data_IF_709430806938
#
_entry.id   IF_709430806938
#
_cell.length_a   1.000
_cell.length_b   1.000
_cell.length_c   1.000
_cell.angle_alpha   90.00
_cell.angle_beta   90.00
_cell.angle_gamma   90.00
#
_symmetry.space_group_name_H-M   'P 1'
#
loop_
_entity.id
_entity.type
_entity.pdbx_description
1 polymer ?
#
# COMPACT_ATOMS: atom_id res chain seq x y z
N UNK A 1 -31.35 19.38 -0.39
CA UNK A 1 -31.34 20.92 0.11
C UNK A 1 -30.18 21.53 0.80
N UNK A 2 -29.63 22.03 -0.01
CA UNK A 2 -28.23 22.91 0.66
C UNK A 2 -28.17 23.50 1.66
N UNK A 3 -26.95 22.91 2.62
CA UNK A 3 -26.89 23.19 4.04
C UNK A 3 -25.36 24.23 3.89
N UNK A 4 -25.10 25.70 3.56
CA UNK A 4 -24.39 26.37 3.67
C UNK A 4 -24.09 26.69 5.27
N UNK A 5 -22.74 27.13 5.68
CA UNK A 5 -22.57 27.74 7.30
C UNK A 5 -21.78 28.65 6.59
N UNK A 6 -23.07 30.10 6.78
CA UNK A 6 -22.70 31.65 6.44
C UNK A 6 -22.61 31.86 7.82
N UNK A 7 -21.24 32.97 8.11
CA UNK A 7 -21.54 34.47 7.55
C UNK A 7 -20.92 35.01 6.84
N UNK A 8 -20.78 35.91 6.35
CA UNK A 8 -19.83 37.28 5.09
C UNK A 8 -19.08 37.70 5.71
N UNK A 9 -18.17 36.94 5.47
CA UNK A 9 -16.64 38.45 5.18
C UNK A 9 -15.89 37.81 3.81
N UNK A 10 -14.98 38.56 3.60
CA UNK A 10 -13.94 38.31 2.64
C UNK A 10 -12.82 38.34 3.68
N UNK A 11 -11.93 36.76 3.62
CA UNK A 11 -11.26 36.37 4.28
C UNK A 11 -9.66 35.95 3.51
N UNK A 12 -8.68 36.86 4.27
CA UNK A 12 -7.16 36.58 3.38
C UNK A 12 -6.54 35.80 4.96
N UNK A 13 -5.86 34.88 4.51
CA UNK A 13 -5.16 33.68 5.55
C UNK A 13 -5.66 33.19 6.43
N UNK A 14 -7.34 31.80 5.75
CA UNK A 14 -7.99 31.31 6.73
C UNK A 14 -7.92 29.83 6.62
N UNK A 15 -8.16 29.03 7.89
CA UNK A 15 -8.16 27.97 8.00
C UNK A 15 -9.29 26.70 8.70
N UNK A 16 -9.26 25.52 7.74
CA UNK A 16 -10.92 24.87 8.39
C UNK A 16 -9.90 23.62 8.65
N UNK A 17 -9.59 23.05 9.87
CA UNK A 17 -8.68 22.07 9.94
C UNK A 17 -9.36 21.38 11.28
N UNK A 18 -9.69 19.89 10.97
CA UNK A 18 -10.18 19.56 12.43
C UNK A 18 -11.74 19.08 12.22
N UNK A 19 -12.34 20.05 11.72
CA UNK A 19 -13.74 19.63 11.86
C UNK A 19 -14.99 17.90 11.37
N UNK A 20 -15.47 17.98 12.59
CA UNK A 20 -16.74 17.16 12.70
C UNK A 20 -17.65 17.33 11.59
N UNK A 21 -18.37 16.82 10.35
CA UNK A 21 -19.27 17.23 10.01
C UNK A 21 -20.38 16.40 9.68
N UNK A 22 -21.54 16.77 10.22
CA UNK A 22 -22.83 15.56 9.83
C UNK A 22 -23.86 16.18 9.14
N UNK A 23 -23.72 15.48 7.70
CA UNK A 23 -24.68 16.30 6.82
C UNK A 23 -25.78 15.47 5.75
N UNK A 24 -25.80 13.83 6.39
CA UNK A 24 -27.01 13.50 6.30
C UNK A 24 -27.12 13.07 4.69
N UNK A 25 -26.32 13.20 3.98
CA UNK A 25 -26.34 12.55 2.34
C UNK A 25 -26.30 14.11 1.81
N UNK A 26 -26.41 14.99 2.30
CA UNK A 26 -26.16 16.22 1.58
C UNK A 26 -24.46 17.17 1.33
N UNK A 27 -24.81 17.84 0.15
CA UNK A 27 -23.74 18.16 -0.30
C UNK A 27 -23.43 19.65 0.51
N UNK A 28 -22.06 19.84 1.09
CA UNK A 28 -21.95 21.00 2.01
C UNK A 28 -21.17 21.73 1.23
N UNK A 29 -21.55 23.18 0.93
CA UNK A 29 -20.86 24.17 0.33
C UNK A 29 -19.68 24.64 0.84
N UNK A 30 -18.56 24.74 1.02
CA UNK A 30 -17.77 25.66 1.51
C UNK A 30 -16.88 26.78 0.46
N UNK A 31 -17.60 27.90 0.43
CA UNK A 31 -17.03 28.81 -0.43
C UNK A 31 -16.99 30.17 0.02
N UNK A 32 -16.25 30.82 0.44
CA UNK A 32 -16.09 32.39 0.34
C UNK A 32 -14.65 32.45 -0.52
N UNK A 33 -15.39 33.79 -0.73
CA UNK A 33 -14.13 34.16 -1.27
C UNK A 33 -12.99 34.29 -0.77
N UNK A 34 -11.39 33.58 -0.86
CA UNK A 34 -10.37 33.96 -0.22
C UNK A 34 -8.98 33.98 -0.90
N UNK A 35 -8.05 34.36 -0.50
CA UNK A 35 -6.45 34.19 -1.02
C UNK A 35 -5.87 33.61 0.64
N UNK A 36 -4.78 32.52 -0.16
CA UNK A 36 -3.87 31.45 0.72
C UNK A 36 -4.39 30.68 2.12
N UNK A 37 -5.81 29.87 1.46
CA UNK A 37 -6.84 29.17 2.14
C UNK A 37 -6.09 27.79 2.09
N UNK A 38 -6.22 27.21 3.68
CA UNK A 38 -6.17 25.33 4.10
C UNK A 38 -7.05 25.10 4.54
N UNK A 39 -7.52 23.94 3.89
CA UNK A 39 -8.78 23.06 4.44
C UNK A 39 -7.84 21.60 4.72
N UNK A 40 -7.58 20.98 5.82
CA UNK A 40 -7.11 20.06 6.53
C UNK A 40 -7.89 19.14 7.24
N UNK A 41 -7.44 18.07 7.67
CA UNK A 41 -7.71 16.72 8.69
C UNK A 41 -9.58 16.72 9.18
N UNK A 42 -10.48 16.97 7.97
CA UNK A 42 -12.28 17.25 8.60
C UNK A 42 -12.33 16.05 8.28
N UNK A 43 -13.52 15.20 9.19
CA UNK A 43 -14.18 14.33 8.82
C UNK A 43 -15.94 14.27 9.19
N UNK A 44 -16.41 13.92 7.71
CA UNK A 44 -17.93 13.53 7.71
C UNK A 44 -17.78 12.13 8.38
N UNK A 45 -18.95 12.18 8.86
CA UNK A 45 -19.78 11.46 9.79
C UNK A 45 -21.32 10.82 9.60
N UNK A 46 -21.43 9.52 9.42
CA UNK A 46 -23.08 9.69 9.21
C UNK A 46 -23.56 9.72 7.54
N UNK A 47 -22.47 9.89 6.62
CA UNK A 47 -23.28 10.12 5.17
C UNK A 47 -22.86 8.33 4.55
N UNK A 48 -23.98 8.04 3.94
CA UNK A 48 -23.88 6.87 3.13
C UNK A 48 -24.05 7.29 1.58
N UNK A 49 -23.94 8.40 1.03
CA UNK A 49 -24.73 8.90 -0.55
C UNK A 49 -23.51 8.89 -1.85
N UNK A 50 -21.84 9.01 -0.84
CA UNK A 50 -20.95 9.34 -1.60
C UNK A 50 -20.36 10.21 -2.22
N UNK A 51 -20.87 11.23 -2.07
CA UNK A 51 -21.31 12.47 -2.77
C UNK A 51 -19.83 13.53 -2.88
N UNK A 52 -19.60 13.96 -3.77
CA UNK A 52 -18.04 14.99 -3.43
C UNK A 52 -18.47 16.32 -2.70
N UNK A 53 -18.32 16.39 -1.23
CA UNK A 53 -17.90 17.51 -0.06
C UNK A 53 -17.75 18.77 -0.33
N UNK A 54 -16.97 18.94 -2.06
CA UNK A 54 -16.93 20.18 -2.47
C UNK A 54 -17.21 20.09 -3.89
N UNK A 55 -18.08 21.31 -3.98
CA UNK A 55 -18.59 21.45 -5.49
C UNK A 55 -18.08 22.44 -6.23
N UNK A 56 -16.86 21.93 -7.38
CA UNK A 56 -16.08 22.95 -7.88
C UNK A 56 -16.86 23.80 -9.06
N UNK A 57 -18.09 23.60 -8.96
CA UNK A 57 -18.19 24.71 -10.09
C UNK A 57 -19.98 25.70 -9.34
N UNK A 58 -19.35 26.87 -9.20
CA UNK A 58 -19.92 28.08 -8.59
C UNK A 58 -21.17 28.81 -9.66
N UNK A 59 -22.06 29.25 -8.89
CA UNK A 59 -23.07 30.19 -9.67
C UNK A 59 -22.13 31.04 -10.83
N UNK A 60 -22.79 31.51 -12.15
CA UNK A 60 -22.10 32.24 -12.79
C UNK A 60 -22.53 33.63 -12.24
N UNK A 61 -21.48 34.14 -11.47
CA UNK A 61 -21.77 36.08 -11.30
C UNK A 61 -20.59 36.44 -10.31
N UNK A 62 -19.63 35.24 -9.77
CA UNK A 62 -18.35 36.49 -9.29
C UNK A 62 -17.43 35.51 -9.27
N UNK A 63 -16.14 36.18 -9.30
CA UNK A 63 -14.91 35.42 -9.79
C UNK A 63 -14.06 34.43 -8.62
N UNK A 64 -13.81 33.29 -9.79
CA UNK A 64 -13.22 32.30 -9.16
C UNK A 64 -12.34 32.25 -8.25
N UNK A 65 -12.04 31.30 -7.12
CA UNK A 65 -11.61 31.70 -5.85
C UNK A 65 -10.61 30.96 -6.30
N UNK A 66 -8.93 30.74 -5.53
CA UNK A 66 -7.91 30.00 -6.00
C UNK A 66 -8.56 28.70 -5.28
N UNK A 67 -7.92 27.03 -5.90
CA UNK A 67 -8.16 25.95 -5.29
C UNK A 67 -7.39 25.73 -3.80
N UNK A 68 -8.22 25.67 -3.01
CA UNK A 68 -7.56 25.69 -1.66
C UNK A 68 -6.05 24.31 -1.64
N UNK A 69 -5.25 24.63 -0.98
CA UNK A 69 -4.46 23.51 -0.31
C UNK A 69 -5.35 22.45 0.04
N UNK A 70 -5.80 21.29 -0.37
CA UNK A 70 -6.61 20.21 0.45
C UNK A 70 -5.18 19.13 1.02
N UNK A 71 -5.04 18.87 2.63
CA UNK A 71 -4.17 17.61 2.71
C UNK A 71 -5.15 16.69 3.84
N UNK A 72 -5.11 15.90 3.74
CA UNK A 72 -5.90 14.97 4.74
C UNK A 72 -7.77 14.85 5.05
N UNK A 73 -7.56 15.57 4.07
CA UNK A 73 -9.36 15.56 4.08
C UNK A 73 -10.34 14.32 3.53
N UNK A 74 -10.43 13.41 4.69
CA UNK A 74 -10.74 12.10 4.23
C UNK A 74 -12.20 12.11 3.85
N UNK A 75 -13.19 13.53 3.38
CA UNK A 75 -13.76 13.50 2.71
C UNK A 75 -14.06 13.92 1.27
N UNK A 76 -12.52 14.39 0.61
CA UNK A 76 -12.16 14.61 -0.43
C UNK A 76 -11.93 13.07 -1.50
N UNK A 77 -12.00 11.68 -0.63
CA UNK A 77 -11.62 10.22 -1.08
C UNK A 77 -13.16 9.96 -1.37
N UNK A 78 -14.00 10.94 -2.27
CA UNK A 78 -15.21 10.77 -2.43
C UNK A 78 -15.05 9.43 -3.90
N UNK A 79 -14.82 7.99 -3.17
CA UNK A 79 -15.54 6.48 -3.57
C UNK A 79 -15.26 5.50 -2.41
N UNK A 80 -15.68 5.69 -1.27
CA UNK A 80 -15.59 4.85 -0.81
C UNK A 80 -16.42 3.64 -1.31
N UNK A 81 -16.56 2.25 -1.75
CA UNK A 81 -17.51 1.36 -1.81
C UNK A 81 -18.80 1.22 -0.52
N UNK A 82 -19.06 0.79 -0.97
CA UNK A 82 -20.33 0.05 0.08
C UNK A 82 -19.85 -1.08 0.58
N UNK A 83 -19.20 -0.63 2.19
CA UNK A 83 -19.13 -1.24 3.22
C UNK A 83 -20.22 -1.62 4.28
N UNK A 84 -20.01 -2.23 5.22
CA UNK A 84 -20.66 -2.63 6.30
C UNK A 84 -20.41 -1.32 7.33
N UNK A 85 -20.85 -0.38 7.96
CA UNK A 85 -20.26 0.30 8.83
C UNK A 85 -19.22 -0.29 9.91
N UNK A 86 -19.57 -1.56 10.34
CA UNK A 86 -18.71 -2.26 11.20
C UNK A 86 -17.46 -2.08 10.66
N UNK A 87 -16.79 -2.17 9.46
CA UNK A 87 -15.31 -1.75 8.98
C UNK A 87 -14.94 -0.76 9.68
N UNK A 88 -15.44 0.50 10.02
CA UNK A 88 -15.14 1.94 10.30
C UNK A 88 -15.26 2.22 11.35
N UNK A 89 -15.24 0.94 12.53
CA UNK A 89 -14.80 0.41 13.75
C UNK A 89 -13.39 0.48 13.94
N UNK A 90 -12.37 1.01 14.30
CA UNK A 90 -11.12 0.03 14.57
C UNK A 90 -10.85 -1.20 14.96
N UNK A 91 -10.28 -2.36 15.03
CA UNK A 91 -10.10 -3.36 15.15
C UNK A 91 -8.44 -3.16 14.87
N UNK A 92 -7.78 -3.33 15.83
CA UNK A 92 -6.51 -3.61 16.08
C UNK A 92 -6.07 -5.20 15.90
N UNK A 93 -4.91 -5.03 15.26
CA UNK A 93 -4.57 -6.37 14.94
C UNK A 93 -3.58 -7.48 16.10
N UNK A 94 -3.89 -6.75 17.40
CA UNK A 94 -2.99 -7.60 17.89
C UNK A 94 -1.96 -8.44 18.20
N UNK A 95 -1.29 -7.47 17.33
CA UNK A 95 -0.13 -7.94 17.10
C UNK A 95 1.24 -6.41 16.59
N UNK A 96 2.18 -6.27 16.81
CA UNK A 96 2.99 -5.65 16.14
C UNK A 96 2.94 -5.18 14.64
N UNK A 97 3.09 -4.30 14.38
CA UNK A 97 2.76 -4.02 12.61
C UNK A 97 3.74 -2.79 12.05
N UNK A 98 4.42 -3.70 10.89
CA UNK A 98 5.22 -2.45 10.16
C UNK A 98 4.49 -2.18 8.90
N UNK A 99 3.83 -1.53 8.39
CA UNK A 99 3.11 -0.78 7.35
C UNK A 99 3.19 0.26 6.23
N UNK A 100 2.96 -0.32 4.99
CA UNK A 100 3.14 0.92 4.14
C UNK A 100 1.27 1.10 3.30
N UNK A 101 1.30 2.74 3.71
CA UNK A 101 -0.06 3.33 3.13
C UNK A 101 0.54 3.75 1.86
N UNK A 102 0.15 3.23 0.66
CA UNK A 102 0.39 3.33 -0.60
C UNK A 102 -0.25 4.93 -0.61
N UNK A 103 -1.41 4.80 -0.77
CA UNK A 103 -2.46 6.40 -1.11
C UNK A 103 -2.16 7.61 0.18
N UNK A 104 -1.87 6.76 1.47
CA UNK A 104 -1.57 7.19 2.55
C UNK A 104 0.15 8.10 2.65
N UNK A 105 0.48 7.91 1.54
CA UNK A 105 2.13 8.38 1.24
C UNK A 105 2.53 7.95 2.74
N UNK A 106 2.58 7.13 3.59
CA UNK A 106 3.60 6.82 4.71
C UNK A 106 3.81 5.65 4.68
N UNK A 107 4.85 5.25 5.87
CA UNK A 107 5.43 3.97 6.56
C UNK A 107 5.31 4.19 7.99
N UNK A 108 4.01 3.24 8.56
CA UNK A 108 3.68 3.61 9.94
C UNK A 108 4.73 2.04 10.69
N UNK A 109 4.78 1.91 12.07
CA UNK A 109 4.88 0.73 12.92
C UNK A 109 3.68 1.08 13.62
N UNK A 110 2.73 -0.28 13.78
CA UNK A 110 1.28 0.27 14.79
C UNK A 110 1.36 -1.03 15.96
N UNK A 111 1.31 -0.56 17.13
CA UNK A 111 1.39 -1.24 17.96
C UNK A 111 0.32 -2.35 18.07
N UNK A 112 0.25 -3.15 19.04
CA UNK A 112 -1.04 -4.14 18.80
C UNK A 112 -2.33 -3.81 18.97
N UNK A 113 -2.37 -2.75 19.91
CA UNK A 113 -3.80 -1.97 20.53
C UNK A 113 -4.06 -0.92 19.20
N UNK A 114 -3.63 -0.98 18.06
CA UNK A 114 -3.84 -0.06 16.92
C UNK A 114 -2.91 1.43 17.00
N UNK A 115 -2.56 1.36 18.06
CA UNK A 115 -1.60 3.42 17.90
C UNK A 115 -0.68 3.24 17.21
N UNK A 116 -0.21 4.23 16.55
CA UNK A 116 1.00 4.73 15.69
C UNK A 116 1.74 4.52 16.66
N UNK A 117 3.06 4.15 16.67
CA UNK A 117 4.47 4.12 17.55
C UNK A 117 5.14 5.08 16.98
N UNK A 118 5.21 4.81 15.29
CA UNK A 118 6.60 5.54 14.64
C UNK A 118 5.79 5.94 13.23
N UNK A 119 6.16 6.93 12.43
CA UNK A 119 5.82 7.09 11.21
C UNK A 119 6.80 8.06 10.43
N UNK A 120 6.94 7.44 9.36
CA UNK A 120 7.45 8.72 8.33
C UNK A 120 6.46 8.95 7.33
N UNK A 121 6.99 10.27 6.03
CA UNK A 121 6.40 9.97 5.17
C UNK A 121 7.12 9.75 4.16
N UNK A 122 6.15 8.74 2.53
CA UNK A 122 6.86 7.83 1.91
C UNK A 122 6.24 8.34 0.68
N UNK A 123 6.58 8.92 -0.59
CA UNK A 123 5.32 8.80 -1.52
C UNK A 123 5.49 7.11 -2.56
N UNK A 124 3.76 7.01 -2.06
CA UNK A 124 3.70 5.91 -2.80
C UNK A 124 4.80 4.74 -2.58
N UNK A 125 4.71 4.37 -0.95
CA UNK A 125 5.39 3.30 -0.53
C UNK A 125 4.88 1.71 -1.03
N UNK A 126 6.23 0.86 -1.50
CA UNK A 126 5.42 -0.52 -2.25
C UNK A 126 6.28 -1.53 -1.04
N UNK A 127 7.14 -1.33 -0.35
CA UNK A 127 7.78 -2.67 0.76
C UNK A 127 8.36 -1.56 1.75
N UNK A 128 8.62 -2.64 2.63
CA UNK A 128 9.09 -1.60 4.28
C UNK A 128 9.69 -3.34 5.07
N UNK A 129 10.53 -2.59 5.73
CA UNK A 129 11.20 -3.64 6.38
C UNK A 129 12.11 -2.89 7.93
N UNK A 130 11.07 -3.07 8.71
CA UNK A 130 11.98 -2.88 10.27
C UNK A 130 13.26 -4.32 10.45
N UNK A 131 14.52 -3.16 10.69
CA UNK A 131 15.95 -3.88 10.49
C UNK A 131 16.26 -4.05 12.28
N UNK A 132 17.13 -5.17 12.07
CA UNK A 132 17.02 -5.03 13.70
C UNK A 132 17.92 -4.37 15.09
N UNK A 133 18.49 -3.04 13.70
CA UNK A 133 18.98 -1.99 14.63
C UNK A 133 17.87 -1.00 15.25
N UNK A 134 16.46 -1.40 14.63
CA UNK A 134 15.21 -1.02 14.73
C UNK A 134 15.06 0.69 13.49
N UNK A 135 16.22 0.78 12.69
CA UNK A 135 16.19 1.33 11.41
C UNK A 135 14.73 0.65 10.65
N UNK A 136 14.17 1.54 9.81
CA UNK A 136 12.94 1.38 8.65
C UNK A 136 13.85 1.15 7.35
N UNK A 137 13.35 0.36 6.63
CA UNK A 137 13.97 0.42 5.25
C UNK A 137 12.94 0.46 4.58
N UNK A 138 12.64 1.15 3.29
CA UNK A 138 11.18 1.40 2.46
C UNK A 138 11.19 1.89 1.48
N UNK A 139 10.91 1.32 0.24
CA UNK A 139 10.74 1.69 -1.15
C UNK A 139 9.59 2.64 -1.34
N UNK A 140 10.09 4.16 -2.17
CA UNK A 140 8.97 4.73 -1.94
C UNK A 140 9.48 5.12 -3.72
N UNK A 141 8.40 5.64 -5.01
CA UNK A 141 8.28 5.48 -6.21
C UNK A 141 9.02 6.31 -7.09
N UNK A 142 10.20 6.72 -6.27
CA UNK A 142 11.25 7.63 -6.82
C UNK A 142 12.56 7.03 -6.27
N UNK A 143 12.67 5.81 -5.59
CA UNK A 143 13.86 5.52 -4.71
C UNK A 143 13.82 4.62 -3.71
N UNK A 144 14.50 4.30 -2.34
CA UNK A 144 14.55 3.83 -1.31
C UNK A 144 15.31 4.02 -0.12
N UNK A 145 14.75 4.53 0.83
CA UNK A 145 15.17 4.86 2.56
C UNK A 145 15.31 4.16 3.28
N UNK A 146 16.69 4.15 3.96
CA UNK A 146 17.02 3.61 5.35
C UNK A 146 16.99 5.12 6.59
N UNK A 147 15.44 5.00 7.63
CA UNK A 147 15.46 5.65 8.41
C UNK A 147 15.82 5.45 9.64
N UNK A 148 16.37 6.28 10.50
CA UNK A 148 16.35 5.57 11.83
C UNK A 148 15.13 6.36 12.53
N UNK A 149 15.02 5.78 13.83
CA UNK A 149 13.78 5.98 14.78
C UNK A 149 13.73 7.56 14.94
N UNK A 150 14.87 8.54 15.38
CA UNK A 150 14.71 10.00 15.09
C UNK A 150 14.70 10.68 13.87
N UNK A 151 13.97 9.81 12.81
CA UNK A 151 14.30 10.43 11.63
C UNK A 151 15.01 10.83 10.89
N UNK A 152 15.97 11.08 11.21
CA UNK A 152 17.23 10.58 10.51
C UNK A 152 17.34 9.84 9.12
N UNK A 153 18.09 10.45 8.34
CA UNK A 153 18.30 9.57 6.97
C UNK A 153 19.68 8.71 7.38
N UNK A 154 19.76 7.38 7.34
CA UNK A 154 20.64 6.46 7.54
C UNK A 154 21.54 5.86 6.14
N UNK A 155 20.35 5.84 4.89
CA UNK A 155 21.23 5.60 4.01
C UNK A 155 19.56 6.03 2.56
N UNK A 156 20.26 6.44 1.41
CA UNK A 156 19.27 6.89 0.37
C UNK A 156 19.06 6.20 -0.77
N UNK A 157 18.56 6.07 -1.50
CA UNK A 157 18.69 5.79 -3.09
C UNK A 157 17.97 6.29 -3.85
N UNK A 158 18.11 7.32 -4.88
CA UNK A 158 17.61 7.89 -5.72
C UNK A 158 16.99 7.24 -6.84
N UNK A 159 16.40 7.30 -7.73
CA UNK A 159 15.98 6.12 -9.42
C UNK A 159 16.13 8.02 -10.12
N UNK A 160 16.23 7.64 -11.06
CA UNK A 160 16.38 8.49 -12.50
C UNK A 160 15.04 8.78 -12.68
N UNK A 161 14.82 9.71 -13.51
CA UNK A 161 13.10 10.23 -13.47
C UNK A 161 12.01 9.66 -14.16
N UNK A 162 12.54 8.40 -14.90
CA UNK A 162 11.78 7.67 -15.64
C UNK A 162 11.58 6.24 -14.98
N UNK A 163 12.29 6.31 -13.94
CA UNK A 163 12.61 5.19 -13.19
C UNK A 163 11.25 4.88 -11.93
N UNK A 164 10.31 3.69 -12.07
CA UNK A 164 9.43 3.40 -10.61
C UNK A 164 10.23 2.39 -10.19
N UNK A 165 10.43 2.55 -8.34
CA UNK A 165 10.73 1.75 -7.19
C UNK A 165 9.63 1.31 -6.61
N UNK A 166 9.71 -0.55 -6.82
CA UNK A 166 8.18 -0.94 -6.24
C UNK A 166 8.64 -1.96 -5.65
N UNK A 167 10.19 -2.12 -5.11
CA UNK A 167 10.11 -2.97 -3.56
C UNK A 167 11.76 -3.07 -3.29
N UNK A 168 11.95 -2.60 -2.18
CA UNK A 168 13.27 -3.10 -1.54
C UNK A 168 13.38 -4.24 -0.77
N UNK A 169 14.42 -4.79 -0.35
CA UNK A 169 14.83 -6.09 0.71
C UNK A 169 16.39 -5.45 1.09
N UNK A 170 16.89 -5.71 2.78
CA UNK A 170 17.70 -5.73 3.15
C UNK A 170 18.58 -7.40 3.25
N UNK A 171 19.79 -7.37 2.59
CA UNK A 171 20.21 -8.33 2.57
C UNK A 171 21.19 -9.01 3.34
N UNK A 172 21.65 -9.82 3.71
CA UNK A 172 22.37 -10.78 4.82
C UNK A 172 23.98 -10.08 5.09
N UNK A 173 24.23 -9.69 3.74
CA UNK A 173 25.42 -9.17 3.70
C UNK A 173 25.13 -7.66 3.60
N UNK A 174 24.37 -7.17 3.94
CA UNK A 174 24.10 -5.05 4.67
C UNK A 174 23.89 -4.74 3.07
N UNK A 175 24.14 -5.40 2.46
CA UNK A 175 23.54 -4.75 1.35
C UNK A 175 21.80 -4.69 0.81
N UNK A 176 21.46 -3.53 0.05
CA UNK A 176 19.99 -3.32 -0.52
C UNK A 176 19.63 -4.44 -1.91
N UNK A 177 18.48 -4.82 -1.87
CA UNK A 177 17.86 -5.27 -3.12
C UNK A 177 17.20 -4.14 -3.28
N UNK A 178 16.95 -3.70 -4.56
CA UNK A 178 16.25 -2.76 -5.33
C UNK A 178 15.37 -2.78 -6.21
N UNK A 179 14.15 -2.75 -6.77
CA UNK A 179 13.28 -3.11 -7.82
C UNK A 179 12.84 -1.95 -8.58
N UNK A 180 13.79 -2.05 -9.90
CA UNK A 180 13.43 -0.73 -11.07
C UNK A 180 12.93 -1.34 -12.19
N UNK A 181 11.45 -0.41 -12.16
CA UNK A 181 10.85 -0.13 -13.37
C UNK A 181 11.03 0.30 -14.23
N UNK A 182 11.05 0.49 -14.97
CA UNK A 182 11.43 1.55 -16.57
C UNK A 182 12.47 0.39 -16.81
N UNK A 183 13.69 0.74 -16.52
CA UNK A 183 14.88 -0.38 -16.67
C UNK A 183 14.76 -1.75 -16.72
N UNK A 184 13.73 -2.03 -15.99
CA UNK A 184 13.64 -3.65 -15.70
C UNK A 184 14.41 -4.25 -15.31
N UNK A 185 15.01 -4.06 -13.85
CA UNK A 185 16.25 -4.71 -13.86
C UNK A 185 16.10 -4.91 -11.49
N UNK A 186 16.96 -5.96 -11.23
CA UNK A 186 16.83 -5.62 -9.90
C UNK A 186 18.49 -5.22 -9.32
N UNK A 187 18.93 -4.43 -8.31
CA UNK A 187 19.48 -3.95 -7.96
C UNK A 187 20.06 -4.25 -6.75
N UNK A 188 21.87 -5.01 -6.84
CA UNK A 188 21.89 -5.01 -5.21
C UNK A 188 23.01 -4.13 -4.69
N UNK A 189 22.21 -2.76 -4.10
CA UNK A 189 23.20 -2.01 -3.66
C UNK A 189 24.05 -1.79 -2.40
N UNK A 190 25.36 -1.06 -2.15
CA UNK A 190 26.12 -1.45 -1.17
C UNK A 190 25.74 0.06 0.01
N UNK A 191 26.22 -0.04 1.17
CA UNK A 191 25.60 0.80 1.66
C UNK A 191 26.48 2.16 1.80
N UNK A 192 27.42 1.73 1.06
CA UNK A 192 28.53 3.31 0.14
C UNK A 192 27.42 3.80 -0.99
N UNK A 193 26.31 3.20 -1.53
CA UNK A 193 25.50 3.96 -2.64
C UNK A 193 25.81 3.01 -4.22
N UNK A 194 26.95 2.28 -4.02
CA UNK A 194 27.41 1.60 -4.84
C UNK A 194 26.92 0.60 -5.81
N UNK A 195 26.37 0.20 -6.65
CA UNK A 195 25.63 -1.16 -7.35
C UNK A 195 26.99 -1.95 -7.75
N UNK A 196 26.38 -2.67 -6.57
CA UNK A 196 27.06 -4.06 -6.53
C UNK A 196 27.10 -5.14 -7.54
N UNK A 197 26.16 -5.21 -7.82
CA UNK A 197 25.30 -6.35 -8.59
C UNK A 197 23.79 -5.36 -9.38
N UNK A 198 23.90 -5.90 -11.05
CA UNK A 198 22.63 -5.75 -11.82
C UNK A 198 22.09 -6.80 -12.12
N UNK A 199 20.81 -7.33 -11.82
CA UNK A 199 20.27 -8.23 -12.75
C UNK A 199 19.45 -7.78 -13.55
N UNK A 200 19.12 -7.54 -14.98
CA UNK A 200 17.99 -7.48 -16.24
C UNK A 200 17.17 -8.91 -15.79
N UNK A 201 15.88 -7.94 -15.89
CA UNK A 201 14.32 -9.19 -15.81
C UNK A 201 14.17 -9.47 -17.21
N UNK A 202 13.95 -10.32 -17.78
CA UNK A 202 13.57 -10.59 -19.37
C UNK A 202 11.72 -10.37 -19.18
N UNK A 203 11.50 -8.81 -18.44
CA UNK A 203 9.97 -8.85 -18.86
C UNK A 203 9.62 -8.74 -20.68
N UNK A 204 7.95 -8.69 -20.82
CA UNK A 204 7.93 -8.35 -22.01
C UNK A 204 7.83 -6.75 -22.52
N UNK A 205 8.80 -6.42 -23.65
CA UNK A 205 8.91 -4.81 -23.56
C UNK A 205 8.20 -4.20 -23.70
N UNK A 206 7.15 -4.13 -23.78
CA UNK A 206 5.55 -3.32 -24.70
C UNK A 206 5.13 -3.79 -23.05
N UNK A 207 5.48 -3.73 -22.16
CA UNK A 207 4.53 -3.67 -20.61
C UNK A 207 5.23 -2.42 -20.13
N UNK A 208 4.17 -1.06 -20.06
CA UNK A 208 4.45 0.03 -19.44
C UNK A 208 5.41 0.07 -17.75
N UNK A 209 6.18 0.91 -17.36
CA UNK A 209 6.68 1.10 -16.47
C UNK A 209 5.91 0.61 -14.98
N UNK A 210 4.91 1.02 -14.62
CA UNK A 210 4.40 0.90 -13.46
C UNK A 210 3.47 -0.16 -13.63
N UNK A 211 3.37 -1.24 -14.81
CA UNK A 211 3.27 -2.49 -14.63
C UNK A 211 4.45 -3.54 -14.94
N UNK A 212 5.23 -2.76 -14.53
CA UNK A 212 6.45 -4.18 -15.43
C UNK A 212 6.33 -4.86 -14.29
N UNK A 213 6.70 -4.66 -12.53
CA UNK A 213 7.12 -5.37 -11.26
C UNK A 213 6.85 -5.15 -10.30
N UNK A 214 6.00 -6.06 -9.16
CA UNK A 214 5.88 -5.74 -7.44
C UNK A 214 7.06 -6.59 -6.77
N UNK A 215 6.72 -6.63 -5.77
CA UNK A 215 7.27 -7.95 -4.81
C UNK A 215 8.27 -8.71 -5.35
N UNK A 216 9.73 -7.94 -5.69
CA UNK A 216 10.50 -8.97 -5.77
C UNK A 216 11.57 -9.80 -4.72
N UNK A 217 11.90 -11.04 -4.62
CA UNK A 217 12.65 -11.49 -3.63
C UNK A 217 13.91 -12.13 -3.76
N UNK A 218 14.80 -11.86 -3.29
CA UNK A 218 15.99 -12.72 -3.01
C UNK A 218 16.16 -13.77 -2.09
N UNK A 219 16.08 -15.04 -2.38
CA UNK A 219 16.12 -16.32 -1.53
C UNK A 219 17.26 -16.34 -1.14
N UNK A 220 17.15 -17.30 0.36
CA UNK A 220 18.66 -17.73 0.75
C UNK A 220 19.70 -17.98 -0.04
N UNK A 221 19.38 -19.10 -0.34
CA UNK A 221 20.49 -19.72 -1.99
C UNK A 221 21.00 -19.05 -2.97
N UNK A 222 20.21 -17.45 -3.18
CA UNK A 222 20.67 -16.21 -3.51
C UNK A 222 19.78 -16.22 -5.34
N UNK A 223 19.25 -17.07 -5.45
CA UNK A 223 18.07 -16.92 -6.54
C UNK A 223 17.07 -15.46 -6.44
N UNK A 224 16.69 -15.30 -7.24
CA UNK A 224 15.32 -14.16 -7.51
C UNK A 224 14.36 -14.56 -7.74
N UNK A 225 13.19 -14.16 -6.72
CA UNK A 225 11.66 -14.31 -7.32
C UNK A 225 11.13 -12.79 -7.78
N UNK A 226 10.48 -12.80 -9.06
CA UNK A 226 10.14 -11.95 -9.18
C UNK A 226 8.26 -11.75 -9.46
N UNK A 227 7.96 -10.80 -8.93
CA UNK A 227 7.02 -10.72 -9.22
C UNK A 227 6.41 -9.39 -10.89
N UNK A 228 5.90 -10.98 -11.96
CA UNK A 228 6.19 -9.71 -13.10
C UNK A 228 4.67 -9.58 -13.72
N UNK A 229 4.49 -8.36 -12.64
CA UNK A 229 2.87 -7.76 -12.81
C UNK A 229 1.88 -8.08 -14.41
N UNK A 230 2.67 -7.35 -15.01
CA UNK A 230 2.22 -7.51 -16.63
C UNK A 230 2.38 -8.31 -17.43
N UNK A 231 3.83 -9.44 -16.69
CA UNK A 231 3.24 -10.69 -17.61
C UNK A 231 2.29 -11.67 -17.01
N UNK A 232 1.90 -11.40 -16.05
CA UNK A 232 1.15 -12.27 -15.11
C UNK A 232 1.95 -13.77 -14.85
N UNK A 233 3.20 -13.52 -13.94
CA UNK A 233 3.86 -14.60 -13.88
C UNK A 233 4.63 -14.34 -12.93
N UNK A 234 5.06 -15.10 -12.08
CA UNK A 234 5.93 -15.35 -11.52
C UNK A 234 7.62 -15.78 -12.11
N UNK A 235 8.45 -15.33 -12.19
CA UNK A 235 9.95 -15.45 -12.65
C UNK A 235 10.65 -15.95 -11.32
N UNK A 236 11.34 -16.99 -11.88
CA UNK A 236 12.11 -17.60 -11.46
C UNK A 236 13.93 -17.19 -11.59
N UNK A 237 14.62 -16.60 -11.14
CA UNK A 237 16.17 -16.30 -11.83
C UNK A 237 17.26 -16.95 -11.15
N UNK A 238 17.97 -17.44 -11.25
CA UNK A 238 19.64 -17.90 -10.92
C UNK A 238 19.77 -16.64 -10.21
N UNK A 239 21.39 -17.34 -9.48
CA UNK A 239 21.86 -16.06 -9.05
C UNK A 239 22.66 -14.87 -9.99
N UNK A 240 22.91 -15.89 -11.09
CA UNK A 240 23.33 -14.62 -12.53
C UNK A 240 22.58 -14.26 -13.04
N UNK A 241 21.00 -14.09 -13.07
CA UNK A 241 20.32 -13.94 -13.67
C UNK A 241 19.48 -14.45 -14.69
N UNK A 242 19.49 -15.29 -15.05
CA UNK A 242 19.16 -16.72 -16.10
C UNK A 242 17.69 -16.72 -15.26
N UNK A 243 16.97 -16.85 -16.56
CA UNK A 243 15.90 -17.32 -16.41
C UNK A 243 15.79 -18.68 -16.06
N UNK A 244 15.19 -19.57 -14.84
CA UNK A 244 15.09 -20.69 -14.52
C UNK A 244 13.85 -21.71 -14.82
N UNK A 245 13.07 -20.48 -14.38
CA UNK A 245 11.18 -21.04 -14.33
C UNK A 245 10.58 -19.64 -14.48
N UNK A 246 9.35 -19.84 -15.30
CA UNK A 246 8.24 -18.55 -15.62
C UNK A 246 7.15 -19.61 -15.05
N UNK A 247 6.36 -18.94 -13.99
CA UNK A 247 4.87 -19.76 -13.33
C UNK A 247 3.54 -18.91 -14.00
N UNK A 248 2.95 -18.85 -15.30
CA UNK A 248 1.61 -17.89 -15.34
C UNK A 248 0.88 -18.27 -14.18
N UNK A 249 0.65 -17.14 -13.76
CA UNK A 249 -0.73 -17.12 -12.91
C UNK A 249 -1.87 -16.03 -13.21
N UNK A 250 -3.13 -16.22 -12.89
CA UNK A 250 -4.36 -15.82 -13.26
C UNK A 250 -4.39 -13.96 -11.69
N UNK A 251 -3.53 -13.64 -12.76
CA UNK A 251 -3.78 -11.84 -12.19
C UNK A 251 -2.72 -11.19 -12.23
N UNK A 252 -2.41 -10.07 -11.95
CA UNK A 252 -1.27 -8.97 -11.78
C UNK A 252 -1.00 -9.47 -10.30
N UNK A 253 0.37 -10.19 -11.04
CA UNK A 253 1.34 -10.53 -9.61
C UNK A 253 2.15 -9.01 -8.40
N UNK A 254 1.54 -9.40 -6.93
CA UNK A 254 2.43 -8.01 -6.37
C UNK A 254 3.21 -8.78 -5.22
N UNK A 255 3.55 -9.60 -4.76
CA UNK A 255 3.92 -10.50 -3.87
C UNK A 255 4.54 -12.00 -4.32
N UNK A 256 5.64 -12.12 -4.30
CA UNK A 256 5.69 -13.42 -3.92
C UNK A 256 6.71 -13.91 -2.59
N UNK A 257 6.43 -15.03 -1.96
CA UNK A 257 7.62 -15.44 -0.76
C UNK A 257 7.66 -17.34 -1.40
N UNK A 258 8.87 -17.61 -0.96
CA UNK A 258 8.95 -18.89 -1.22
C UNK A 258 9.03 -19.53 0.95
N UNK A 259 8.05 -20.16 0.79
CA UNK A 259 8.11 -21.33 1.77
C UNK A 259 8.97 -22.04 2.03
N UNK A 260 9.45 -22.89 4.03
CA UNK A 260 10.04 -23.35 4.27
C UNK A 260 10.10 -24.90 3.28
N UNK A 261 9.25 -25.33 3.12
CA UNK A 261 8.81 -26.32 2.04
C UNK A 261 9.15 -26.39 0.41
N UNK A 262 9.52 -25.18 0.01
CA UNK A 262 10.04 -24.84 -0.94
C UNK A 262 8.97 -24.41 -1.91
N UNK A 263 7.95 -24.19 -1.66
CA UNK A 263 6.63 -23.72 -2.22
C UNK A 263 6.56 -22.55 -2.73
N UNK A 264 5.68 -22.15 -2.88
CA UNK A 264 5.10 -20.53 -3.16
C UNK A 264 4.23 -19.70 -3.11
N UNK A 265 4.39 -18.96 -2.34
CA UNK A 265 3.19 -18.22 -1.44
C UNK A 265 2.70 -16.95 -2.53
N UNK A 266 1.88 -16.88 -3.15
CA UNK A 266 1.94 -15.41 -4.19
C UNK A 266 0.58 -14.53 -3.60
N UNK A 267 0.77 -13.30 -3.86
CA UNK A 267 -0.35 -12.55 -3.80
C UNK A 267 -0.44 -12.00 -5.17
N UNK A 268 -1.95 -12.25 -5.98
CA UNK A 268 -2.16 -12.36 -7.14
C UNK A 268 -2.88 -11.17 -7.73
N UNK A 269 -3.20 -9.64 -6.48
CA UNK A 269 -3.37 -8.72 -6.94
C UNK A 269 -5.14 -8.92 -7.34
N UNK A 270 -5.84 -8.19 -8.44
CA UNK A 270 -7.49 -8.56 -8.39
C UNK A 270 -7.53 -10.07 -9.44
N UNK A 271 -6.03 -10.75 -8.87
CA UNK A 271 -6.54 -12.24 -9.99
C UNK A 271 -7.21 -13.35 -8.44
N UNK A 272 -6.81 -14.29 -8.70
CA UNK A 272 -7.39 -15.64 -7.74
C UNK A 272 -7.32 -15.14 -6.14
N UNK A 273 -6.72 -14.14 -6.11
CA UNK A 273 -6.16 -13.68 -4.41
C UNK A 273 -5.06 -14.24 -4.15
N UNK A 274 -4.94 -14.82 -3.34
CA UNK A 274 -4.01 -15.35 -2.86
C UNK A 274 -3.35 -16.61 -2.69
N UNK A 275 -2.31 -17.50 -3.53
CA UNK A 275 -2.27 -19.23 -3.76
C UNK A 275 -1.49 -19.38 -3.90
N UNK A 276 -1.11 -20.65 -3.11
CA UNK A 276 0.14 -21.59 -3.11
C UNK A 276 0.46 -22.76 -4.21
N UNK A 277 1.74 -22.19 -5.16
CA UNK A 277 2.02 -23.71 -6.00
C UNK A 277 3.06 -24.23 -5.01
N UNK A 278 2.95 -25.29 -5.34
CA UNK A 278 4.01 -26.52 -5.36
C UNK A 278 5.45 -26.30 -5.85
N UNK A 279 6.64 -27.13 -6.21
CA UNK A 279 7.52 -27.12 -7.27
C UNK A 279 7.33 -27.67 -8.50
N UNK A 280 5.88 -28.27 -8.70
CA UNK A 280 5.53 -28.72 -9.89
C UNK A 280 4.63 -27.23 -10.75
N UNK A 281 4.25 -26.18 -9.52
CA UNK A 281 3.09 -25.75 -9.99
C UNK A 281 1.69 -25.38 -10.44
N UNK A 282 1.38 -26.79 -9.34
CA UNK A 282 0.17 -26.97 -9.06
C UNK A 282 0.14 -26.02 -7.66
N UNK A 283 -1.40 -25.41 -8.05
CA UNK A 283 -1.88 -24.89 -6.77
C UNK A 283 -2.73 -25.78 -5.40
N UNK A 284 -1.65 -25.63 -4.67
CA UNK A 284 -2.48 -26.67 -3.10
C UNK A 284 -2.98 -26.14 -2.09
N UNK A 285 -2.91 -24.94 -1.90
CA UNK A 285 -3.91 -24.03 -0.95
C UNK A 285 -3.99 -22.48 -1.64
N UNK A 286 -5.43 -21.69 -1.47
CA UNK A 286 -5.79 -20.56 -1.70
C UNK A 286 -6.70 -19.74 -1.28
N UNK A 287 -7.02 -18.57 -1.06
CA UNK A 287 -7.41 -17.83 -0.31
C UNK A 287 -8.47 -16.71 -1.52
N UNK A 288 -9.15 -17.18 -1.99
CA UNK A 288 -10.41 -16.46 -3.57
C UNK A 288 -11.08 -15.27 -2.50
N UNK A 289 -11.89 -14.06 -3.48
CA UNK A 289 -13.00 -13.46 -3.34
C UNK A 289 -13.58 -13.61 -1.87
N UNK A 290 -14.19 -14.51 -1.84
CA UNK A 290 -15.26 -14.52 -0.93
C UNK A 290 -15.03 -16.21 0.07
N UNK A 291 -13.69 -16.04 -0.17
CA UNK A 291 -13.10 -17.44 1.07
C UNK A 291 -13.45 -16.88 2.83
N UNK A 292 -13.44 -15.84 2.40
CA UNK A 292 -13.67 -14.97 4.17
C UNK A 292 -14.39 -14.82 4.30
N UNK A 293 -15.17 -14.91 5.58
CA UNK A 293 -16.90 -14.75 5.97
C UNK A 293 -16.50 -12.74 6.29
N UNK A 294 -16.84 -12.55 5.52
CA UNK A 294 -17.49 -11.18 5.86
C UNK A 294 -15.93 -10.33 5.90
N UNK A 295 -15.54 -10.73 5.14
CA UNK A 295 -13.69 -10.42 4.41
C UNK A 295 -13.94 -10.60 2.55
N UNK A 296 -14.31 -10.07 2.24
CA UNK A 296 -13.84 -9.87 0.80
C UNK A 296 -12.81 -9.47 0.67
N UNK A 297 -11.98 -10.28 -0.62
CA UNK A 297 -10.47 -9.55 -1.00
C UNK A 297 -10.75 -9.31 -2.54
N UNK A 298 -10.08 -7.86 -2.06
CA UNK A 298 -10.42 -7.33 -3.36
C UNK A 298 -8.70 -7.20 -4.50
N UNK A 299 -7.84 -6.44 -4.09
CA UNK A 299 -6.63 -6.61 -4.39
C UNK A 299 -5.74 -6.91 -3.37
N UNK A 300 -5.04 -8.69 -3.23
CA UNK A 300 -3.54 -9.19 -3.08
C UNK A 300 -2.66 -8.38 -2.99
N UNK A 301 -2.30 -7.95 -2.29
CA UNK A 301 -0.87 -6.81 -2.26
C UNK A 301 0.04 -7.58 -2.15
N UNK A 302 0.12 -8.22 -0.67
CA UNK A 302 1.25 -8.96 -0.11
C UNK A 302 0.41 -9.66 0.88
N UNK A 303 1.53 -10.85 1.20
CA UNK A 303 1.12 -12.09 1.90
C UNK A 303 2.48 -12.81 2.66
N UNK A 304 2.17 -13.54 4.01
CA UNK A 304 3.18 -13.64 4.74
C UNK A 304 2.67 -14.78 5.60
N UNK A 305 3.38 -16.14 5.38
CA UNK A 305 3.03 -17.31 6.36
C UNK A 305 3.76 -16.92 7.51
N UNK A 306 3.16 -17.14 8.95
CA UNK A 306 3.38 -17.33 10.43
C UNK A 306 4.03 -18.52 10.58
N UNK A 307 5.16 -18.44 11.17
CA UNK A 307 5.75 -19.84 12.04
C UNK A 307 4.48 -21.34 12.58
N UNK A 308 3.28 -20.61 12.66
CA UNK A 308 2.04 -21.18 13.67
C UNK A 308 1.68 -22.24 12.62
N UNK A 309 2.18 -21.45 11.01
CA UNK A 309 0.83 -22.10 9.86
C UNK A 309 0.27 -20.82 9.51
N UNK A 310 -0.12 -19.79 10.16
CA UNK A 310 -1.89 -19.02 9.86
C UNK A 310 -0.80 -18.43 8.72
N UNK A 311 -2.03 -17.54 7.65
CA UNK A 311 -1.70 -16.29 6.52
C UNK A 311 -2.01 -15.21 6.77
N UNK A 312 -1.56 -14.39 7.00
CA UNK A 312 -1.62 -12.72 6.80
C UNK A 312 -2.23 -12.63 5.00
N UNK A 313 -3.04 -11.90 5.22
CA UNK A 313 -3.34 -11.57 3.88
C UNK A 313 -3.20 -9.79 4.17
N UNK A 314 -2.85 -8.96 2.78
CA UNK A 314 -2.97 -7.64 2.56
C UNK A 314 -4.31 -7.79 1.64
N UNK A 315 -5.46 -6.51 2.02
CA UNK A 315 -5.82 -6.26 1.08
C UNK A 315 -6.14 -4.98 0.79
N UNK A 316 -5.76 -4.62 -0.53
CA UNK A 316 -5.64 -3.53 -0.99
C UNK A 316 -6.94 -2.97 -1.04
N UNK A 317 -7.38 -1.96 -0.58
CA UNK A 317 -8.58 -1.16 -1.06
C UNK A 317 -8.78 -0.07 -1.63
N UNK A 318 -7.74 -0.02 -2.86
CA UNK A 318 -7.71 1.62 -3.43
C UNK A 318 -9.02 0.77 -4.73
N UNK A 319 -8.61 1.34 -5.61
CA UNK A 319 -9.60 1.01 -7.37
C UNK A 319 -10.82 1.28 -6.58
N UNK A 320 -11.20 2.16 -5.69
CA UNK A 320 -12.82 2.35 -5.02
C UNK A 320 -13.26 1.35 -4.16
N UNK A 321 -12.35 0.87 -3.75
CA UNK A 321 -13.09 -0.21 -2.39
C UNK A 321 -12.66 -0.09 -1.23
N UNK A 322 -12.20 1.24 -0.46
CA UNK A 322 -11.98 2.02 0.20
C UNK A 322 -12.78 1.96 1.32
N UNK A 323 -12.67 1.12 2.98
CA UNK A 323 -13.45 0.79 3.59
C UNK A 323 -14.54 -0.13 3.49
N UNK A 324 -14.71 -0.95 2.73
CA UNK A 324 -15.46 -1.85 2.19
C UNK A 324 -15.23 -2.86 3.00
N UNK A 325 -14.05 -3.44 3.67
CA UNK A 325 -13.48 -4.71 3.89
C UNK A 325 -12.59 -4.14 5.24
N UNK A 326 -12.08 -5.22 5.50
CA UNK A 326 -10.52 -5.37 6.43
C UNK A 326 -9.34 -5.23 5.88
N UNK A 327 -8.84 -3.77 5.98
CA UNK A 327 -7.19 -3.84 5.46
C UNK A 327 -6.34 -5.00 5.20
N UNK A 328 -6.57 -5.93 6.50
CA UNK A 328 -5.21 -7.08 6.73
C UNK A 328 -6.36 -7.94 7.48
N UNK A 329 -5.71 -8.97 7.35
CA UNK A 329 -7.03 -10.66 7.82
C UNK A 329 -5.57 -11.60 7.80
N UNK A 330 -5.87 -12.07 9.08
CA UNK A 330 -5.22 -13.63 9.24
C UNK A 330 -5.60 -14.61 9.02
N UNK A 331 -5.81 -15.93 8.87
CA UNK A 331 -6.41 -16.98 8.67
C UNK A 331 -5.46 -18.44 8.83
N UNK A 332 -6.08 -19.08 9.64
CA UNK A 332 -5.75 -20.50 9.28
C UNK A 332 -5.07 -21.35 8.38
N UNK A 333 -4.94 -22.42 8.26
CA UNK A 333 -4.74 -23.23 6.88
C UNK A 333 -6.03 -23.59 6.34
N UNK A 334 -7.46 -23.75 7.48
CA UNK A 334 -8.70 -24.05 6.96
C UNK A 334 -9.65 -22.91 6.17
N UNK A 335 -8.62 -21.78 6.20
CA UNK A 335 -8.59 -20.39 5.78
C UNK A 335 -10.25 -19.71 6.82
N UNK A 336 -10.03 -20.21 8.00
CA UNK A 336 -11.30 -19.62 9.41
C UNK A 336 -10.56 -18.39 9.31
N UNK A 337 -11.33 -17.36 9.70
CA UNK A 337 -10.86 -15.86 10.16
C UNK A 337 -9.99 -16.05 11.37
N UNK A 338 -8.85 -15.69 11.75
CA UNK A 338 -8.27 -15.52 13.51
C UNK A 338 -8.32 -14.22 13.87
N UNK A 339 -8.17 -13.05 12.80
CA UNK A 339 -8.10 -11.95 13.34
C UNK A 339 -7.59 -10.53 11.96
N UNK A 340 -8.40 -9.45 12.07
CA UNK A 340 -8.33 -8.77 11.20
C UNK A 340 -7.91 -7.28 11.85
N UNK A 341 -7.01 -6.33 10.46
CA UNK A 341 -7.27 -5.22 10.90
C UNK A 341 -7.95 -4.04 10.36
N UNK A 342 -8.96 -3.03 10.85
CA UNK A 342 -9.50 -2.22 10.44
C UNK A 342 -9.12 -0.85 10.91
N UNK A 343 -8.35 0.27 10.48
CA UNK A 343 -8.28 1.48 10.42
C UNK A 343 -8.47 2.34 9.61
N UNK A 344 -9.70 2.56 8.86
CA UNK A 344 -9.41 3.47 7.57
C UNK A 344 -9.89 4.97 7.93
N UNK A 345 -9.68 5.21 9.14
CA UNK A 345 -9.02 6.42 9.79
C UNK A 345 -7.88 6.92 9.46
N UNK A 346 -7.14 6.17 9.54
CA UNK A 346 -5.52 6.59 9.52
C UNK A 346 -4.58 5.37 8.80
N UNK A 347 -5.86 4.79 8.04
CA UNK A 347 -4.74 4.03 7.11
C UNK A 347 -5.96 4.43 6.18
N UNK A 348 -5.64 4.57 4.97
CA UNK A 348 -5.81 4.52 2.94
C UNK A 348 -6.07 3.21 2.51
N UNK A 349 -4.79 3.06 1.90
CA UNK A 349 -4.81 2.06 1.34
C UNK A 349 -3.49 1.49 1.72
N UNK A 350 -3.30 -0.11 2.63
CA UNK A 350 -2.08 -0.43 3.20
C UNK A 350 -1.99 -1.98 1.63
N UNK A 351 -0.60 -1.68 1.30
CA UNK A 351 -0.09 -2.54 0.48
C UNK A 351 0.98 -3.77 1.15
N UNK A 352 1.61 -3.29 2.03
CA UNK A 352 2.63 -4.18 2.10
C UNK A 352 2.94 -3.96 3.78
N UNK A 353 3.15 -5.30 4.31
CA UNK A 353 2.79 -5.58 5.64
C UNK A 353 4.30 -6.43 6.32
N UNK A 354 4.79 -6.20 7.35
CA UNK A 354 5.82 -7.17 7.71
C UNK A 354 4.81 -7.07 9.35
N UNK A 355 4.85 -8.57 10.26
CA UNK A 355 4.91 -8.49 11.36
C UNK A 355 5.85 -8.93 12.17
N UNK A 356 7.13 -7.92 12.72
CA UNK A 356 8.10 -7.83 13.32
C UNK A 356 7.74 -8.92 14.59
N UNK A 357 9.08 -9.58 14.83
CA UNK A 357 9.37 -10.59 16.26
C UNK A 357 8.83 -9.91 17.24
#
# INVERSE_FOLDING_TARGET
KTTSIEPNFNLDGYEVIGNVIKSDGEAIHCWRHSQNGVIADNLRVGDNTFKNVILSGAPKGWEPPMPPTAKNNLNAMGSRASGPLSSLVPKPFGRRLLVSDYVGNKVAIVAADGRIEWSTPAEKPQDSWLLPNGNVLFSHVKGAKEVKPDQSVAWEYVADAKTEIQGCQPLADGRVLVVECGPGRLLEIGRDGKIAKEIKVPLTPTIRTHEQMRGCRKTADGRYLVSAKGDRAVLELSTDGKLLRSQPVNGDVHDVRELANGNWLVALGEGDGVVEYDKSGKVVWNVGRNEVTDNPLFLASSVERLPNGNTIVMNWLGHGHLGATAQIFEVDAQKKLIRQFTDHRQFTSINHIQVPE
#
